data_IF_121173686801
#
_entry.id   IF_121173686801
#
_cell.length_a   1.000
_cell.length_b   1.000
_cell.length_c   1.000
_cell.angle_alpha   90.00
_cell.angle_beta   90.00
_cell.angle_gamma   90.00
#
_symmetry.space_group_name_H-M   'P 1'
#
loop_
_entity.id
_entity.type
_entity.pdbx_description
1 polymer ?
#
# COMPACT_ATOMS: atom_id res chain seq x y z
N UNK A 1 -28.25 -1.07 84.95
CA UNK A 1 -28.10 -1.43 83.85
C UNK A 1 -28.40 -0.28 83.01
N UNK A 2 -27.94 0.01 81.90
CA UNK A 2 -27.75 1.18 80.83
C UNK A 2 -26.62 2.07 80.85
N UNK A 3 -25.60 1.83 80.65
CA UNK A 3 -24.80 1.52 79.08
C UNK A 3 -24.79 3.12 78.48
N UNK A 4 -23.71 3.11 78.29
CA UNK A 4 -23.35 3.61 76.94
C UNK A 4 -21.90 3.91 76.25
N UNK A 5 -21.77 3.04 75.03
CA UNK A 5 -20.48 2.86 75.10
C UNK A 5 -20.06 3.71 73.75
N UNK A 6 -18.93 4.41 74.32
CA UNK A 6 -18.18 5.46 73.20
C UNK A 6 -17.94 4.84 71.77
N UNK A 7 -18.36 5.36 70.79
CA UNK A 7 -18.19 4.50 69.29
C UNK A 7 -17.21 5.83 68.69
N UNK A 8 -15.60 5.29 68.80
CA UNK A 8 -14.40 6.37 67.91
C UNK A 8 -14.96 5.78 66.35
N UNK A 9 -15.63 6.59 65.59
CA UNK A 9 -15.78 6.24 64.07
C UNK A 9 -14.72 6.90 63.34
N UNK A 10 -13.16 6.01 63.40
CA UNK A 10 -12.32 6.22 62.55
C UNK A 10 -12.89 5.61 61.28
N UNK A 11 -13.29 6.48 60.45
CA UNK A 11 -13.67 5.87 58.60
C UNK A 11 -12.31 6.52 58.17
N UNK A 12 -11.71 5.04 57.38
CA UNK A 12 -10.32 5.03 57.24
C UNK A 12 -10.32 5.97 55.74
N UNK A 13 -8.88 6.60 55.50
CA UNK A 13 -8.74 7.19 54.89
C UNK A 13 -8.54 6.03 53.30
N UNK A 14 -9.58 5.74 52.55
CA UNK A 14 -9.62 4.43 51.73
C UNK A 14 -8.66 5.30 50.57
N UNK A 15 -7.53 4.40 50.70
CA UNK A 15 -6.01 4.36 49.49
C UNK A 15 -6.73 4.04 48.10
N UNK A 16 -7.36 4.89 47.20
CA UNK A 16 -7.11 4.44 45.89
C UNK A 16 -5.90 4.57 45.65
N UNK A 17 -5.67 3.56 45.52
CA UNK A 17 -4.34 3.29 44.93
C UNK A 17 -5.33 3.35 43.62
N UNK A 18 -5.23 4.12 42.98
CA UNK A 18 -5.28 4.56 41.33
C UNK A 18 -4.10 3.57 40.72
N UNK A 19 -3.74 2.57 40.53
CA UNK A 19 -3.19 1.94 39.49
C UNK A 19 -3.27 2.57 38.38
N UNK A 20 -2.51 3.51 37.88
CA UNK A 20 -2.40 3.90 37.05
C UNK A 20 -1.77 2.89 36.09
N UNK A 21 -2.71 1.49 35.35
CA UNK A 21 -2.17 0.73 35.07
C UNK A 21 -0.87 1.34 33.88
N UNK A 22 0.07 1.94 33.88
CA UNK A 22 0.55 2.27 32.18
C UNK A 22 0.67 1.40 31.46
N UNK A 23 -0.64 1.06 30.86
CA UNK A 23 -0.49 -0.47 29.55
C UNK A 23 0.37 0.28 28.98
N UNK A 24 1.70 -0.09 28.58
CA UNK A 24 2.24 -0.12 27.47
C UNK A 24 1.59 -0.81 26.50
N UNK A 25 1.12 -0.17 25.49
CA UNK A 25 0.56 -0.44 24.47
C UNK A 25 0.97 -1.47 23.47
N UNK A 26 0.60 -2.72 23.36
CA UNK A 26 1.36 -3.94 22.52
C UNK A 26 1.57 -3.09 21.23
N UNK A 27 3.10 -2.85 21.98
CA UNK A 27 3.74 -2.66 20.07
C UNK A 27 3.89 -3.36 19.20
N UNK A 28 3.05 -2.92 17.76
CA UNK A 28 2.83 -3.32 16.80
C UNK A 28 3.73 -3.30 15.40
N UNK A 29 3.93 -3.70 14.88
CA UNK A 29 5.21 -4.02 13.41
C UNK A 29 4.13 -4.06 12.25
N UNK A 30 5.03 -2.77 11.30
CA UNK A 30 4.47 -2.66 10.04
C UNK A 30 5.06 -3.14 8.89
N UNK A 31 4.24 -3.97 8.11
CA UNK A 31 4.51 -4.83 6.87
C UNK A 31 3.55 -4.69 5.63
N UNK A 32 4.51 -4.59 4.48
CA UNK A 32 3.71 -4.40 3.06
C UNK A 32 2.93 -6.56 3.54
N UNK A 33 1.59 -6.49 2.77
CA UNK A 33 0.57 -7.66 2.97
C UNK A 33 1.37 -8.56 2.18
N UNK A 34 1.63 -7.87 1.06
CA UNK A 34 2.00 -9.09 0.01
C UNK A 34 3.63 -9.03 -0.23
N UNK A 35 4.48 -9.08 -1.09
CA UNK A 35 5.64 -9.19 -1.65
C UNK A 35 6.03 -8.68 -3.15
N UNK A 36 4.73 -8.99 -3.64
CA UNK A 36 4.56 -8.08 -4.97
C UNK A 36 2.82 -8.18 -5.33
N UNK A 37 2.15 -7.35 -6.17
CA UNK A 37 1.12 -7.29 -6.92
C UNK A 37 1.53 -6.81 -8.75
N UNK A 38 0.18 -7.13 -9.29
CA UNK A 38 0.05 -7.08 -10.50
C UNK A 38 -1.24 -6.32 -11.34
N UNK A 39 -1.24 -5.49 -11.83
CA UNK A 39 -2.67 -4.83 -12.57
C UNK A 39 -1.63 -4.92 -13.98
N UNK A 40 -3.26 -4.45 -15.13
CA UNK A 40 -2.90 -4.10 -16.62
C UNK A 40 -3.43 -2.74 -16.32
N UNK A 41 -2.35 -2.02 -17.26
CA UNK A 41 -2.93 -0.35 -17.15
C UNK A 41 -4.68 0.04 -17.62
N UNK A 42 -5.01 -0.61 -18.19
CA UNK A 42 -6.56 -0.67 -18.33
C UNK A 42 -7.87 -0.32 -17.34
N UNK A 43 -6.58 -0.80 -16.02
CA UNK A 43 -7.25 -0.86 -14.75
C UNK A 43 -7.49 0.67 -14.08
N UNK A 44 -6.73 1.50 -14.61
CA UNK A 44 -6.63 2.88 -13.91
C UNK A 44 -6.64 2.87 -12.78
N UNK A 45 -6.16 1.96 -11.68
CA UNK A 45 -5.60 2.13 -10.47
C UNK A 45 -4.88 1.06 -10.07
N UNK A 46 -3.83 1.21 -9.59
CA UNK A 46 -3.17 0.09 -8.51
C UNK A 46 -3.09 0.30 -7.01
N UNK A 47 -3.38 -1.01 -6.61
CA UNK A 47 -2.92 -0.87 -4.77
C UNK A 47 -2.12 -1.73 -3.89
N UNK A 48 -1.01 -1.28 -3.16
CA UNK A 48 -0.16 -1.80 -2.38
C UNK A 48 -0.80 -1.75 -0.83
N UNK A 49 -0.85 -2.85 0.08
CA UNK A 49 -1.29 -2.45 1.23
C UNK A 49 -0.47 -2.97 2.08
N UNK A 50 -0.81 -2.49 3.02
CA UNK A 50 0.35 -1.94 4.45
C UNK A 50 -0.55 -2.64 5.65
N UNK A 51 0.15 -3.43 6.63
CA UNK A 51 -0.20 -4.38 7.66
C UNK A 51 0.14 -3.58 8.86
N UNK A 52 -0.73 -4.08 9.55
CA UNK A 52 -0.27 -3.96 11.27
C UNK A 52 -0.25 -5.46 11.58
N UNK A 53 1.22 -5.67 12.87
CA UNK A 53 0.86 -7.06 13.43
C UNK A 53 -0.55 -7.10 14.06
N UNK A 54 -1.68 -6.24 14.32
CA UNK A 54 -2.37 -6.03 15.49
C UNK A 54 -2.93 -4.77 15.56
N UNK A 55 -4.45 -4.46 16.31
CA UNK A 55 -4.89 -3.14 16.11
C UNK A 55 -3.85 -1.92 16.87
N UNK A 56 -3.59 -0.98 16.42
CA UNK A 56 -2.92 0.41 17.19
C UNK A 56 -3.64 0.96 18.14
N UNK A 57 -3.45 1.60 19.49
CA UNK A 57 -4.43 2.06 20.52
C UNK A 57 -4.02 3.79 19.61
N UNK A 58 -3.21 4.09 18.94
CA UNK A 58 -3.16 5.17 18.27
C UNK A 58 -3.31 5.06 17.37
N UNK A 59 -3.41 6.12 16.38
CA UNK A 59 -2.80 6.47 14.52
C UNK A 59 -1.37 6.03 14.53
N UNK A 60 -1.22 5.00 13.01
CA UNK A 60 0.23 4.81 12.80
C UNK A 60 0.81 5.49 11.90
N UNK A 61 1.89 6.22 11.73
CA UNK A 61 1.94 6.97 10.29
C UNK A 61 3.12 6.37 9.98
N UNK A 62 2.93 5.87 8.97
CA UNK A 62 4.10 5.07 8.20
C UNK A 62 4.65 5.58 6.99
N UNK A 63 6.04 6.22 6.96
CA UNK A 63 6.78 6.50 5.96
C UNK A 63 7.42 5.22 4.70
N UNK A 64 7.21 5.84 3.39
CA UNK A 64 7.14 4.93 2.19
C UNK A 64 7.76 5.44 1.07
N UNK A 65 8.92 5.15 0.28
CA UNK A 65 9.18 5.55 -1.02
C UNK A 65 8.71 4.54 -2.33
N UNK A 66 8.66 5.45 -3.63
CA UNK A 66 8.16 4.75 -4.73
C UNK A 66 9.17 4.87 -5.41
N UNK A 67 10.10 4.29 -6.19
CA UNK A 67 10.67 4.27 -6.80
C UNK A 67 10.80 3.31 -8.50
N UNK A 68 11.16 3.62 -9.86
CA UNK A 68 10.46 2.59 -10.65
C UNK A 68 11.46 1.60 -10.96
N UNK A 69 11.50 0.56 -11.47
CA UNK A 69 12.58 -0.67 -11.04
C UNK A 69 13.70 -0.27 -12.22
N UNK A 70 13.16 0.52 -13.11
CA UNK A 70 14.12 0.67 -14.49
C UNK A 70 14.05 2.16 -14.82
N UNK A 71 14.86 2.41 -16.22
CA UNK A 71 14.61 3.77 -16.52
C UNK A 71 13.97 3.72 -17.74
N UNK A 72 12.82 2.54 -18.29
CA UNK A 72 11.47 2.69 -19.28
C UNK A 72 10.39 3.08 -18.03
N UNK A 73 10.44 2.98 -16.55
CA UNK A 73 9.19 3.41 -16.29
C UNK A 73 9.30 4.74 -15.81
N UNK A 74 8.18 5.44 -16.58
CA UNK A 74 8.58 6.70 -17.10
C UNK A 74 7.20 7.71 -16.06
N UNK A 75 7.82 8.13 -15.04
CA UNK A 75 7.57 8.89 -13.97
C UNK A 75 6.43 10.19 -14.89
N UNK A 76 5.46 9.93 -15.06
CA UNK A 76 4.54 11.30 -15.90
C UNK A 76 3.70 10.68 -16.98
N UNK A 77 4.16 9.47 -17.53
CA UNK A 77 3.55 9.18 -18.94
C UNK A 77 2.47 7.77 -18.64
N UNK A 78 3.22 6.32 -17.52
CA UNK A 78 2.46 5.39 -17.06
C UNK A 78 1.67 5.06 -15.91
N UNK A 79 2.09 6.22 -15.01
CA UNK A 79 1.79 6.35 -14.12
C UNK A 79 1.81 7.10 -12.76
N UNK A 80 1.55 8.22 -12.32
CA UNK A 80 1.39 9.00 -11.16
C UNK A 80 1.74 9.18 -9.49
N UNK A 81 2.29 9.01 -8.99
CA UNK A 81 2.52 8.89 -7.22
C UNK A 81 3.40 9.96 -6.89
N UNK A 82 3.32 10.50 -5.41
CA UNK A 82 4.17 10.98 -5.04
C UNK A 82 5.40 10.26 -4.33
N UNK A 83 6.86 10.73 -4.84
CA UNK A 83 8.35 9.69 -4.47
C UNK A 83 8.65 9.20 -3.07
N UNK A 84 8.14 10.45 -2.28
CA UNK A 84 8.11 10.15 -0.82
C UNK A 84 6.82 10.32 0.01
N UNK A 85 5.78 9.49 0.19
CA UNK A 85 4.37 9.34 0.80
C UNK A 85 4.46 8.89 2.68
N UNK A 86 3.84 9.35 2.92
CA UNK A 86 3.40 8.92 4.37
C UNK A 86 1.71 8.09 3.89
N UNK A 87 1.47 6.98 4.81
CA UNK A 87 -0.06 6.50 5.14
C UNK A 87 0.27 6.59 6.44
N UNK A 88 -1.64 6.80 6.73
CA UNK A 88 -1.71 6.78 8.10
C UNK A 88 -3.02 5.52 8.20
N UNK A 89 -2.44 4.80 8.91
CA UNK A 89 -3.18 3.36 9.49
C UNK A 89 -4.12 4.18 10.97
N UNK A 90 -5.08 4.25 10.84
CA UNK A 90 -5.81 5.10 12.24
C UNK A 90 -6.30 3.85 13.30
N UNK A 91 -6.27 5.05 14.31
CA UNK A 91 -6.29 4.16 15.75
C UNK A 91 -7.20 2.94 15.30
N UNK A 92 -7.05 1.62 15.78
CA UNK A 92 -8.39 0.41 16.04
C UNK A 92 -8.34 -0.42 14.64
N UNK A 93 -8.05 0.01 13.31
CA UNK A 93 -7.76 -0.31 12.49
C UNK A 93 -5.84 -1.11 12.29
N UNK A 94 -6.09 -2.00 11.11
CA UNK A 94 -4.99 -2.88 10.72
C UNK A 94 -4.05 -2.74 9.06
N UNK A 95 -4.80 -1.86 8.75
CA UNK A 95 -4.48 -1.78 7.54
C UNK A 95 -4.55 -0.50 6.70
N UNK A 96 -3.89 -0.02 5.66
CA UNK A 96 -3.95 1.41 5.00
C UNK A 96 -3.84 0.88 3.29
N UNK A 97 -4.41 1.58 2.41
CA UNK A 97 -3.79 0.84 1.49
C UNK A 97 -3.04 2.31 0.74
N UNK A 98 -2.08 1.66 -0.26
CA UNK A 98 -1.20 2.90 -0.97
C UNK A 98 -1.23 2.56 -2.22
N UNK A 99 -2.99 3.54 -3.20
CA UNK A 99 -3.25 3.76 -4.38
C UNK A 99 -1.58 4.44 -5.47
N UNK A 100 -1.77 4.15 -6.62
CA UNK A 100 -1.13 4.74 -7.60
C UNK A 100 -2.21 4.69 -9.08
N UNK A 101 -2.26 5.80 -9.30
CA UNK A 101 -3.28 6.13 -10.43
C UNK A 101 -2.20 5.42 -11.73
N UNK A 102 -2.91 4.77 -12.33
CA UNK A 102 -2.30 4.08 -13.51
C UNK A 102 -2.63 4.92 -14.58
N UNK A 103 -1.97 5.36 -15.86
CA UNK A 103 -2.95 5.72 -17.10
C UNK A 103 -2.77 4.57 -18.31
N UNK A 104 -3.98 4.47 -19.15
CA UNK A 104 -3.86 3.43 -20.26
C UNK A 104 -3.82 4.54 -21.56
N UNK A 105 -2.84 4.15 -22.40
CA UNK A 105 -2.54 4.69 -23.48
C UNK A 105 -2.80 3.80 -24.67
N UNK A 106 -2.15 3.63 -25.63
CA UNK A 106 -2.02 3.16 -27.00
C UNK A 106 -0.52 2.65 -27.64
N UNK A 107 0.11 3.07 -26.99
CA UNK A 107 1.80 2.89 -27.36
C UNK A 107 2.39 1.27 -26.83
N UNK A 108 2.91 0.89 -27.73
CA UNK A 108 3.31 -0.57 -27.26
C UNK A 108 4.16 -0.62 -26.50
N UNK A 109 4.10 -0.75 -25.52
CA UNK A 109 5.55 -0.66 -24.32
C UNK A 109 5.41 -2.21 -23.78
N UNK A 110 6.43 -2.45 -22.85
CA UNK A 110 6.67 -3.67 -21.88
C UNK A 110 6.04 -3.38 -20.59
N UNK A 111 6.47 -4.51 -19.95
CA UNK A 111 5.47 -4.39 -18.42
C UNK A 111 6.60 -3.42 -17.75
N UNK A 112 6.04 -2.15 -16.80
CA UNK A 112 6.34 -1.67 -15.73
C UNK A 112 6.36 -2.46 -14.59
N UNK A 113 7.53 -1.94 -13.69
CA UNK A 113 7.66 -2.44 -12.50
C UNK A 113 7.85 -0.99 -11.51
N UNK A 114 7.09 -0.84 -10.34
CA UNK A 114 7.48 0.06 -9.45
C UNK A 114 7.39 -0.92 -8.15
N UNK A 115 8.68 -0.24 -7.21
CA UNK A 115 9.44 -0.98 -6.32
C UNK A 115 8.85 0.53 -4.98
N UNK A 116 8.17 -0.76 -3.63
CA UNK A 116 7.85 0.30 -3.02
C UNK A 116 8.47 -0.44 -1.55
N UNK A 117 9.31 0.82 -0.98
CA UNK A 117 9.95 0.38 0.31
C UNK A 117 9.38 1.22 1.52
N UNK A 118 9.13 0.43 2.61
CA UNK A 118 9.16 0.71 4.18
C UNK A 118 10.16 1.43 4.49
N UNK A 119 10.30 3.16 4.93
CA UNK A 119 11.26 2.99 5.23
C UNK A 119 11.17 3.56 7.13
N UNK A 120 10.26 4.34 7.71
CA UNK A 120 9.85 4.21 9.21
C UNK A 120 8.56 4.27 9.22
N UNK A 121 8.02 4.21 10.81
CA UNK A 121 6.94 4.12 11.36
C UNK A 121 6.78 4.63 12.32
N UNK A 122 5.96 6.03 12.82
CA UNK A 122 6.00 6.37 14.20
C UNK A 122 4.69 5.34 14.72
N UNK A 123 4.07 5.14 16.22
CA UNK A 123 3.71 4.48 16.67
C UNK A 123 3.31 3.45 16.63
N UNK A 124 4.64 2.30 16.03
CA UNK A 124 4.74 1.73 15.41
C UNK A 124 6.35 0.64 15.57
N UNK A 125 6.48 -0.40 15.53
CA UNK A 125 7.90 -0.84 14.85
C UNK A 125 7.83 -1.39 13.44
N UNK A 126 9.05 -0.90 12.56
CA UNK A 126 8.86 -1.49 11.16
C UNK A 126 9.56 -3.12 11.18
N UNK A 127 8.75 -3.68 10.25
CA UNK A 127 9.38 -5.47 10.06
C UNK A 127 11.31 -5.10 9.70
N UNK A 128 11.59 -6.07 10.66
CA UNK A 128 13.23 -6.60 10.28
C UNK A 128 13.78 -7.07 9.19
N UNK A 129 12.50 -7.92 8.41
CA UNK A 129 12.98 -8.65 7.20
C UNK A 129 13.00 -8.65 6.13
N UNK A 130 13.39 -8.08 5.19
CA UNK A 130 14.06 -7.56 3.61
C UNK A 130 12.24 -7.76 2.89
N UNK A 131 11.72 -8.92 3.04
CA UNK A 131 10.60 -9.34 2.35
C UNK A 131 9.36 -8.59 2.80
N UNK A 132 9.56 -8.35 4.04
CA UNK A 132 8.53 -7.09 4.51
C UNK A 132 8.32 -5.79 4.03
N UNK A 133 9.74 -5.14 4.16
CA UNK A 133 10.00 -4.16 3.44
C UNK A 133 9.73 -3.81 2.18
N UNK A 134 9.50 -4.50 1.54
CA UNK A 134 9.92 -4.69 0.10
C UNK A 134 8.19 -4.64 -0.79
N UNK A 135 7.49 -3.97 -1.77
CA UNK A 135 6.62 -4.22 -2.71
C UNK A 135 7.06 -4.17 -4.43
N UNK A 136 7.12 -5.24 -5.03
CA UNK A 136 7.17 -5.35 -6.83
C UNK A 136 5.64 -4.98 -7.03
N UNK A 137 5.30 -3.87 -7.19
CA UNK A 137 4.25 -3.70 -8.05
C UNK A 137 4.24 -3.55 -9.76
N UNK A 138 3.79 -4.62 -10.63
CA UNK A 138 3.96 -4.51 -11.61
C UNK A 138 2.70 -4.00 -12.81
N UNK A 139 2.67 -3.08 -13.51
CA UNK A 139 1.70 -3.04 -14.85
C UNK A 139 1.96 -3.35 -15.91
N UNK A 140 0.76 -4.61 -16.45
CA UNK A 140 1.00 -4.89 -17.25
C UNK A 140 0.87 -4.36 -18.58
N UNK A 141 1.38 -4.35 -20.09
CA UNK A 141 0.99 -3.42 -20.76
C UNK A 141 -0.20 -4.49 -21.82
N UNK A 142 -1.36 -4.18 -22.14
CA UNK A 142 -2.62 -4.41 -22.75
C UNK A 142 -2.32 -3.96 -24.12
N UNK A 143 -1.49 -3.09 -24.56
CA UNK A 143 -1.31 -2.78 -26.20
C UNK A 143 -1.15 -3.36 -27.01
N UNK A 144 -1.18 -3.82 -28.08
CA UNK A 144 -0.54 -5.04 -28.97
C UNK A 144 -0.74 -4.08 -30.48
N UNK A 145 0.75 -5.32 -31.04
CA UNK A 145 0.73 -4.22 -32.57
C UNK A 145 -0.52 -4.82 -33.21
N UNK A 146 -0.90 -3.73 -34.09
CA UNK A 146 -1.81 -4.01 -35.13
C UNK A 146 -1.49 -5.11 -36.31
N UNK A 147 -1.99 -5.94 -36.01
CA UNK A 147 -1.63 -7.37 -37.01
C UNK A 147 -1.56 -6.89 -38.17
N UNK A 148 -0.15 -7.39 -39.01
CA UNK A 148 0.40 -6.45 -39.88
C UNK A 148 -0.66 -7.06 -40.99
N UNK A 149 -1.99 -6.59 -41.13
CA UNK A 149 -2.51 -6.53 -42.78
C UNK A 149 -1.96 -6.46 -44.02
N UNK A 150 -1.20 -6.90 -44.28
CA UNK A 150 -0.52 -7.53 -45.30
C UNK A 150 -1.92 -7.98 -46.29
N UNK A 151 -2.93 -7.57 -46.60
CA UNK A 151 -4.31 -7.75 -47.31
C UNK A 151 -3.47 -7.03 -48.54
N UNK A 152 -2.32 -8.06 -49.22
CA UNK A 152 -1.97 -7.61 -50.82
C UNK A 152 -3.05 -8.65 -51.74
N UNK A 153 -4.17 -7.63 -51.25
CA UNK A 153 -5.12 -7.47 -52.52
C UNK A 153 -4.50 -7.37 -54.00
N UNK A 154 -4.01 -9.07 -54.37
CA UNK A 154 -3.60 -9.13 -55.96
C UNK A 154 -4.08 -9.02 -56.70
N UNK A 155 -5.58 -8.32 -56.57
CA UNK A 155 -5.77 -7.83 -58.12
C UNK A 155 -4.99 -7.63 -59.18
N UNK A 156 -4.12 -8.53 -59.60
CA UNK A 156 -3.53 -7.89 -61.21
C UNK A 156 -4.27 -7.88 -62.10
N UNK A 157 -4.57 -6.60 -62.49
CA UNK A 157 -5.39 -6.54 -63.91
C UNK A 157 -4.59 -6.33 -64.54
N UNK A 158 -4.48 -7.81 -65.25
CA UNK A 158 -3.90 -8.43 -66.92
C UNK A 158 -4.51 -7.52 -67.86
N UNK A 159 -3.84 -6.62 -68.08
CA UNK A 159 -4.59 -5.68 -69.59
C UNK A 159 -4.04 -6.69 -70.48
N UNK A 160 -4.76 -7.67 -71.08
CA UNK A 160 -4.34 -7.93 -72.43
C UNK A 160 -4.97 -7.35 -73.67
N UNK A 161 -4.00 -6.32 -73.95
CA UNK A 161 -4.77 -5.82 -75.25
C UNK A 161 -3.76 -6.18 -75.98
N UNK A 162 -4.79 -7.30 -76.91
CA UNK A 162 -5.12 -7.88 -78.18
C UNK A 162 -5.23 -6.85 -79.36
N UNK A 163 -4.31 -6.75 -80.23
CA UNK A 163 -3.91 -7.15 -81.65
C UNK A 163 -2.31 -6.90 -81.87
#
# INVERSE_FOLDING_TARGET
MKGTASLIALAGLLWLTSCSKSSVAPVVTVRFAATSSSFSESQGTGNAVVTLSGKAAQDVVVTYTWVGADSSTYLGGDFNFVSASTVTIKAGETQANLGVTIIDDTQIDTDDVIRLTLVSATGANISTTSADLLHAMTITNNDIAPADQLQIDLTWKISTTGK
#
